data_IF_175188888573
#
_entry.id   IF_175188888573
#
_cell.length_a   1.000
_cell.length_b   1.000
_cell.length_c   1.000
_cell.angle_alpha   90.00
_cell.angle_beta   90.00
_cell.angle_gamma   90.00
#
_symmetry.space_group_name_H-M   'P 1'
#
loop_
_entity.id
_entity.type
_entity.pdbx_description
1 polymer ?
#
# COMPACT_ATOMS: atom_id res chain seq x y z
N UNK A 1 -9.72 3.89 3.44
CA UNK A 1 -8.19 3.98 4.51
C UNK A 1 -7.32 4.83 3.91
N UNK A 2 -6.50 5.37 4.83
CA UNK A 2 -5.56 5.81 4.06
C UNK A 2 -4.13 4.93 4.77
N UNK A 3 -3.17 4.53 3.61
CA UNK A 3 -1.93 3.77 3.71
C UNK A 3 -0.53 4.78 3.81
N UNK A 4 -0.24 5.61 4.11
CA UNK A 4 0.89 6.51 4.23
C UNK A 4 2.17 6.28 4.14
N UNK A 5 2.82 6.32 3.05
CA UNK A 5 4.33 5.87 2.36
C UNK A 5 5.08 7.05 2.61
N UNK A 6 6.36 6.48 3.44
CA UNK A 6 7.67 7.90 3.04
C UNK A 6 8.38 8.04 1.87
N UNK A 7 7.92 8.51 0.84
CA UNK A 7 8.45 8.32 -0.49
C UNK A 7 10.19 8.71 -0.11
N UNK A 8 10.50 9.71 0.67
CA UNK A 8 12.02 10.25 0.67
C UNK A 8 12.87 8.48 1.14
N UNK A 9 11.76 8.07 1.95
CA UNK A 9 12.52 6.28 2.81
C UNK A 9 12.17 5.50 1.39
N UNK A 10 11.41 5.56 1.20
CA UNK A 10 10.76 3.75 0.57
C UNK A 10 12.03 3.18 -0.32
N UNK A 11 12.66 3.76 -0.82
CA UNK A 11 13.75 2.74 -1.36
C UNK A 11 14.76 1.42 -0.40
N UNK A 12 14.46 1.91 0.58
CA UNK A 12 15.46 1.48 2.12
C UNK A 12 14.13 0.63 2.72
N UNK A 13 12.96 0.93 2.93
CA UNK A 13 11.61 0.29 3.63
C UNK A 13 10.87 -0.41 2.90
N UNK A 14 11.22 -0.39 1.40
CA UNK A 14 10.22 -1.24 0.75
C UNK A 14 9.98 -2.79 0.91
N UNK A 15 10.84 -3.79 1.95
CA UNK A 15 10.48 -4.98 2.50
C UNK A 15 9.40 -4.18 3.51
N UNK A 16 9.62 -3.86 4.58
CA UNK A 16 8.85 -3.55 5.70
C UNK A 16 7.56 -2.64 5.34
N UNK A 17 7.41 -1.73 4.53
CA UNK A 17 6.30 -1.28 3.55
C UNK A 17 5.07 -2.33 3.18
N UNK A 18 5.93 -3.41 2.05
CA UNK A 18 5.26 -4.21 1.77
C UNK A 18 4.75 -5.04 2.88
N UNK A 19 5.24 -5.52 3.46
CA UNK A 19 5.14 -6.66 4.29
C UNK A 19 3.79 -6.14 5.10
N UNK A 20 3.88 -4.94 5.74
CA UNK A 20 2.72 -4.29 6.61
C UNK A 20 1.39 -4.18 5.29
N UNK A 21 1.74 -3.72 3.98
CA UNK A 21 0.63 -3.79 3.22
C UNK A 21 0.11 -5.02 3.08
N UNK A 22 0.66 -6.02 2.61
CA UNK A 22 0.28 -7.41 2.73
C UNK A 22 -0.85 -7.87 3.90
N UNK A 23 -0.88 -7.72 5.04
CA UNK A 23 -0.87 -7.72 6.24
C UNK A 23 -2.74 -7.13 6.33
N UNK A 24 -2.55 -5.76 5.47
CA UNK A 24 -3.81 -4.98 5.43
C UNK A 24 -4.80 -5.59 4.45
N UNK A 25 -3.79 -6.04 3.31
CA UNK A 25 -4.57 -6.35 2.14
C UNK A 25 -5.07 -8.04 1.96
N UNK A 26 -4.96 -8.34 2.95
CA UNK A 26 -4.99 -9.93 3.29
C UNK A 26 -5.89 -10.12 4.96
N UNK A 27 -6.15 -8.99 5.62
CA UNK A 27 -6.97 -9.18 6.25
C UNK A 27 -8.59 -9.13 5.92
N UNK A 28 -8.84 -10.28 6.42
CA UNK A 28 -10.34 -10.95 6.60
C UNK A 28 -11.56 -9.78 6.46
N UNK A 29 -11.58 -8.73 7.28
CA UNK A 29 -12.35 -7.66 7.76
C UNK A 29 -12.38 -6.65 6.61
N UNK A 30 -11.22 -6.28 6.05
CA UNK A 30 -11.26 -6.03 5.08
C UNK A 30 -11.30 -6.31 3.44
N UNK A 31 -11.38 -7.25 3.40
CA UNK A 31 -11.54 -8.30 2.72
C UNK A 31 -12.95 -8.79 2.36
N UNK A 32 -13.70 -8.69 3.34
CA UNK A 32 -15.50 -8.99 3.41
C UNK A 32 -15.69 -7.34 3.13
N UNK A 33 -15.97 -6.16 3.65
CA UNK A 33 -15.96 -4.91 3.56
C UNK A 33 -15.53 -4.24 2.77
N UNK A 34 -14.70 -4.82 1.44
CA UNK A 34 -14.15 -4.17 0.53
C UNK A 34 -13.88 -1.99 0.80
N UNK A 35 -13.22 -2.03 1.72
CA UNK A 35 -13.25 -0.67 1.38
C UNK A 35 -12.16 0.38 1.02
N UNK A 36 -12.18 1.66 0.16
CA UNK A 36 -11.31 1.91 -0.54
C UNK A 36 -10.48 2.44 0.08
N UNK A 37 -9.49 1.70 -0.56
CA UNK A 37 -7.79 2.16 0.01
C UNK A 37 -7.02 3.61 -0.65
N UNK A 38 -6.18 4.42 -0.15
CA UNK A 38 -5.78 5.34 -0.97
C UNK A 38 -3.92 5.17 -0.23
N UNK A 39 -3.04 4.72 -1.30
CA UNK A 39 -1.92 4.98 -0.89
C UNK A 39 -1.25 6.44 -0.45
N UNK A 40 -1.31 7.30 0.17
CA UNK A 40 -0.72 8.61 0.30
C UNK A 40 0.69 8.64 -0.03
N UNK A 41 1.94 8.75 -1.49
CA UNK A 41 3.05 9.04 -1.41
C UNK A 41 3.39 9.82 -0.66
N UNK A 42 3.94 10.33 0.58
CA UNK A 42 4.10 11.67 1.15
C UNK A 42 5.28 11.73 1.23
N UNK A 43 5.96 13.03 1.79
CA UNK A 43 6.79 13.91 1.74
C UNK A 43 7.83 14.28 0.33
N UNK A 44 6.63 14.33 -0.64
CA UNK A 44 6.93 14.64 -2.09
C UNK A 44 7.94 16.07 -2.10
N UNK A 45 8.16 16.45 -1.28
CA UNK A 45 8.98 17.95 -0.84
C UNK A 45 10.16 17.60 -1.05
N UNK A 46 10.88 16.07 -0.70
CA UNK A 46 12.02 16.03 -0.64
C UNK A 46 12.73 15.66 -2.19
N UNK A 47 13.26 16.43 -2.44
CA UNK A 47 14.37 15.84 -3.51
C UNK A 47 14.47 14.56 -4.28
N UNK A 48 14.58 13.56 -2.84
CA UNK A 48 14.69 12.04 -3.30
C UNK A 48 13.66 11.53 -3.17
N UNK A 49 12.32 11.93 -2.97
CA UNK A 49 11.17 11.53 -3.25
C UNK A 49 10.96 10.18 -4.02
N UNK A 50 10.31 9.09 -3.94
CA UNK A 50 9.77 8.73 -5.20
C UNK A 50 8.70 8.77 -5.71
N UNK A 51 8.41 8.92 -6.73
CA UNK A 51 6.58 8.97 -7.22
C UNK A 51 6.18 8.13 -7.19
N UNK A 52 4.13 8.34 -6.76
CA UNK A 52 3.34 7.23 -6.89
C UNK A 52 3.60 6.10 -7.95
N UNK A 53 3.65 6.03 -9.02
CA UNK A 53 4.30 5.23 -10.11
C UNK A 53 5.24 4.28 -9.37
N UNK A 54 6.40 4.69 -9.33
CA UNK A 54 7.55 3.77 -9.29
C UNK A 54 7.38 3.00 -7.90
N UNK A 55 6.41 3.96 -6.58
CA UNK A 55 6.07 3.35 -5.22
C UNK A 55 5.59 1.85 -5.85
N UNK A 56 4.38 2.33 -6.54
CA UNK A 56 3.02 1.42 -7.28
C UNK A 56 4.17 -0.10 -8.00
N UNK A 57 4.92 0.53 -8.59
CA UNK A 57 5.44 -0.77 -9.23
C UNK A 57 6.36 -1.72 -8.59
N UNK A 58 7.30 -0.83 -7.16
CA UNK A 58 7.79 -1.64 -6.35
C UNK A 58 7.02 -2.46 -5.34
N UNK A 59 6.13 -1.95 -5.18
CA UNK A 59 5.08 -2.74 -3.86
C UNK A 59 4.71 -3.68 -4.76
N UNK A 60 4.11 -3.60 -6.23
CA UNK A 60 3.56 -4.51 -6.93
C UNK A 60 4.66 -5.93 -6.64
N UNK A 61 5.77 -5.68 -7.16
CA UNK A 61 6.88 -6.49 -7.26
C UNK A 61 6.93 -6.83 -5.90
N UNK A 62 7.18 -6.16 -4.30
CA UNK A 62 7.33 -7.07 -4.14
C UNK A 62 6.37 -7.94 -3.11
N UNK A 63 5.02 -7.21 -2.71
CA UNK A 63 4.00 -8.33 -2.68
C UNK A 63 3.48 -9.43 -3.83
N UNK A 64 4.36 -9.32 -5.33
CA UNK A 64 4.41 -10.82 -5.57
C UNK A 64 5.35 -11.84 -4.80
N UNK A 65 6.26 -11.16 -4.51
CA UNK A 65 7.70 -12.13 -3.70
C UNK A 65 6.81 -12.48 -2.46
N UNK A 66 6.30 -11.96 -1.40
CA UNK A 66 5.22 -12.25 -0.17
C UNK A 66 4.49 -12.88 -0.67
N UNK A 67 3.49 -13.25 -1.37
CA UNK A 67 2.42 -13.98 -1.49
C UNK A 67 2.91 -15.60 -1.64
N UNK A 68 4.35 -15.33 -2.75
CA UNK A 68 5.11 -17.09 -3.29
C UNK A 68 5.50 -17.44 -2.08
N UNK A 69 5.87 -16.50 -0.96
CA UNK A 69 6.91 -17.38 0.32
C UNK A 69 5.90 -17.24 1.13
N UNK A 70 4.92 -16.58 1.48
CA UNK A 70 4.04 -16.76 2.84
C UNK A 70 2.95 -18.33 2.07
N UNK A 71 3.18 -18.30 1.18
CA UNK A 71 2.45 -19.67 -0.14
C UNK A 71 3.27 -20.68 0.68
N UNK A 72 4.22 -21.08 0.66
CA UNK A 72 5.49 -21.82 0.52
C UNK A 72 5.93 -22.06 2.26
N UNK A 73 5.62 -21.44 3.04
CA UNK A 73 5.82 -21.69 4.32
C UNK A 73 4.95 -22.77 4.65
N UNK A 74 5.96 -23.99 5.19
CA UNK A 74 4.65 -25.24 6.11
C UNK A 74 4.02 -24.78 7.23
N UNK A 75 2.90 -24.98 7.05
CA UNK A 75 2.00 -24.94 7.97
C UNK A 75 1.80 -25.35 9.33
N UNK A 76 3.17 -25.31 10.00
CA UNK A 76 3.26 -25.72 11.21
C UNK A 76 2.63 -24.79 12.24
N UNK A 77 1.58 -25.45 12.94
CA UNK A 77 1.13 -24.79 13.80
C UNK A 77 -0.01 -23.77 13.14
N UNK A 78 -1.30 -24.08 12.80
CA UNK A 78 -2.51 -23.88 13.08
C UNK A 78 -3.76 -24.92 13.61
N UNK A 79 -3.91 -25.12 15.79
CA UNK A 79 -4.61 -25.67 16.10
C UNK A 79 -5.85 -24.78 15.42
N UNK A 80 -7.26 -24.87 15.55
CA UNK A 80 -8.10 -24.07 15.52
C UNK A 80 -8.85 -23.17 14.61
N UNK A 81 -9.32 -23.25 13.34
CA UNK A 81 -10.54 -22.25 13.12
C UNK A 81 -10.11 -21.33 12.89
N UNK A 82 -9.25 -21.06 11.67
CA UNK A 82 -9.14 -19.77 11.07
C UNK A 82 -9.70 -19.72 9.48
N UNK A 83 -10.54 -18.56 9.53
CA UNK A 83 -11.34 -18.62 7.90
C UNK A 83 -10.29 -18.65 6.76
N UNK A 84 -9.98 -19.85 5.26
CA UNK A 84 -9.26 -19.64 4.64
C UNK A 84 -8.18 -18.36 3.93
N UNK A 85 -6.66 -18.65 4.41
CA UNK A 85 -5.89 -17.91 3.93
C UNK A 85 -6.30 -17.27 2.85
N UNK A 86 -6.52 -16.05 2.88
CA UNK A 86 -6.94 -15.32 1.56
C UNK A 86 -5.94 -15.10 0.60
N UNK A 87 -5.49 -15.58 -0.25
CA UNK A 87 -4.17 -15.13 -1.08
C UNK A 87 -4.30 -14.11 -1.96
N UNK A 88 -3.35 -13.32 -1.76
CA UNK A 88 -3.34 -12.29 -2.47
C UNK A 88 -3.11 -12.40 -3.81
N UNK A 89 -4.47 -11.53 -4.77
CA UNK A 89 -3.97 -11.53 -5.91
C UNK A 89 -4.40 -13.43 -6.95
N UNK A 90 -4.11 -13.51 -8.11
CA UNK A 90 -4.35 -14.70 -8.93
C UNK A 90 -2.87 -15.61 -9.42
N UNK A 91 -3.16 -16.68 -9.08
CA UNK A 91 -2.43 -17.89 -9.37
C UNK A 91 -1.72 -17.43 -10.65
N UNK A 92 -0.51 -17.63 -10.68
CA UNK A 92 -0.17 -18.28 -12.65
C UNK A 92 -0.07 -16.57 -13.42
N UNK A 93 0.16 -15.35 -13.00
CA UNK A 93 0.16 -13.97 -13.26
C UNK A 93 0.82 -12.98 -11.84
N UNK A 94 2.07 -12.63 -12.71
CA UNK A 94 2.55 -11.41 -11.36
C UNK A 94 0.93 -10.50 -11.02
N UNK A 95 1.52 -10.41 -9.51
CA UNK A 95 1.00 -9.10 -8.94
C UNK A 95 0.90 -8.11 -9.44
N UNK A 96 -0.10 -8.00 -9.51
CA UNK A 96 -0.92 -6.31 -9.93
C UNK A 96 -2.17 -5.35 -9.22
N UNK A 97 -2.48 -4.45 -8.54
CA UNK A 97 -3.70 -3.88 -7.75
C UNK A 97 -4.94 -3.82 -8.22
N UNK A 98 -4.94 -4.46 -9.55
CA UNK A 98 -6.11 -4.85 -10.09
C UNK A 98 -6.57 -6.08 -9.48
N UNK A 99 -5.80 -6.81 -8.94
CA UNK A 99 -6.17 -8.62 -8.50
C UNK A 99 -6.75 -8.03 -7.14
N UNK A 100 -6.71 -7.29 -6.82
CA UNK A 100 -7.10 -7.10 -5.32
C UNK A 100 -8.96 -6.63 -5.11
N UNK A 101 -10.00 -6.99 -4.45
CA UNK A 101 -11.29 -6.56 -4.38
C UNK A 101 -11.48 -5.05 -4.20
N UNK A 102 -10.40 -4.55 -3.35
CA UNK A 102 -10.09 -3.04 -2.81
C UNK A 102 -10.15 -2.00 -4.09
N UNK A 103 -10.95 -1.11 -4.25
CA UNK A 103 -10.16 0.04 -4.94
C UNK A 103 -8.93 0.33 -4.02
N UNK A 104 -7.68 -0.01 -5.22
CA UNK A 104 -6.64 1.11 -4.59
C UNK A 104 -6.03 2.06 -5.70
N UNK A 105 -5.56 3.22 -4.99
CA UNK A 105 -5.28 4.12 -5.68
C UNK A 105 -4.04 4.88 -5.12
N UNK A 106 -3.43 5.33 -5.98
CA UNK A 106 -2.15 6.42 -5.42
C UNK A 106 -2.03 7.57 -5.60
N UNK A 107 -1.42 8.47 -4.46
CA UNK A 107 -1.67 9.86 -4.79
C UNK A 107 -0.10 10.19 -4.50
N UNK A 108 0.36 11.37 -4.78
CA UNK A 108 1.25 12.03 -4.22
C UNK A 108 1.05 13.09 -3.45
N UNK A 109 1.29 13.50 -2.13
CA UNK A 109 1.19 14.43 -1.35
C UNK A 109 2.71 15.05 -0.50
N UNK A 110 2.47 16.19 0.10
CA UNK A 110 3.79 16.48 1.02
C UNK A 110 3.03 16.88 2.34
N UNK A 111 3.23 16.74 3.62
CA UNK A 111 2.46 17.10 4.99
C UNK A 111 3.47 17.87 5.19
N UNK A 112 4.76 18.67 4.68
CA UNK A 112 5.86 19.60 5.13
C UNK A 112 5.62 20.89 3.86
N UNK A 113 5.95 22.18 4.03
CA UNK A 113 6.35 23.02 3.30
C UNK A 113 7.71 22.46 2.85
N UNK A 114 8.12 22.44 1.92
CA UNK A 114 9.47 22.71 1.02
C UNK A 114 10.04 24.06 1.39
N UNK A 115 10.97 24.04 2.41
CA UNK A 115 12.06 24.76 2.91
C UNK A 115 11.99 26.06 3.08
N UNK A 116 11.64 26.77 4.22
CA UNK A 116 12.41 27.87 4.98
C UNK A 116 11.55 29.22 4.20
N UNK A 117 10.50 29.14 3.65
CA UNK A 117 9.32 30.37 3.47
C UNK A 117 8.10 30.06 3.07
N UNK A 118 7.20 30.28 4.09
CA UNK A 118 5.37 29.85 4.14
C UNK A 118 4.93 29.90 3.00
N UNK A 119 4.68 28.00 2.53
CA UNK A 119 4.18 27.23 1.76
C UNK A 119 3.22 26.45 2.44
N UNK A 120 2.25 26.30 2.05
CA UNK A 120 0.87 25.33 2.46
C UNK A 120 1.27 24.03 2.51
N UNK A 121 0.64 22.82 2.63
CA UNK A 121 0.90 21.56 3.09
C UNK A 121 0.27 21.24 1.94
N UNK A 122 0.63 20.55 0.78
CA UNK A 122 0.27 19.87 -0.82
C UNK A 122 -0.88 18.95 -0.57
N UNK A 123 -2.12 18.76 0.27
CA UNK A 123 -2.75 17.72 0.86
C UNK A 123 -3.94 17.62 -0.40
N UNK A 124 -3.83 18.81 -1.25
CA UNK A 124 -5.18 18.85 -2.32
C UNK A 124 -5.71 17.22 -3.04
N UNK A 125 -4.98 16.76 -3.79
CA UNK A 125 -5.29 15.23 -4.08
C UNK A 125 -6.38 14.26 -3.27
N UNK A 126 -5.07 14.47 -2.06
CA UNK A 126 -5.87 13.42 -0.57
C UNK A 126 -7.27 13.47 -0.47
N UNK A 127 -7.21 15.18 -0.52
CA UNK A 127 -8.40 15.94 0.17
C UNK A 127 -9.69 15.80 -0.93
N UNK A 128 -9.08 15.80 -2.21
CA UNK A 128 -9.71 15.76 -3.21
C UNK A 128 -10.59 13.69 -2.95
N UNK A 129 -9.49 12.80 -2.88
CA UNK A 129 -9.94 11.65 -2.92
C UNK A 129 -11.01 11.30 -2.27
N UNK A 130 -10.54 11.87 -0.49
CA UNK A 130 -11.80 11.64 1.01
C UNK A 130 -12.97 12.50 0.44
N UNK A 131 -13.01 13.43 -0.33
CA UNK A 131 -14.50 14.40 -0.87
C UNK A 131 -15.46 13.46 -1.45
N UNK A 132 -14.60 12.67 -2.37
CA UNK A 132 -15.41 11.58 -3.22
C UNK A 132 -16.01 10.70 -2.54
N UNK A 133 -15.71 10.43 -1.25
CA UNK A 133 -16.09 9.33 -0.45
C UNK A 133 -17.49 9.83 0.97
N UNK A 134 -17.10 10.95 0.98
CA UNK A 134 -18.28 11.58 1.78
C UNK A 134 -19.75 12.00 0.40
#
# INVERSE_FOLDING_TARGET
MVFVVDSSAFQREVKDVAEFLYHILTDVTLQKNVPPILIACNKQDISMAKSAKLIQQQLEKELNTLRITQSAAPSTLESSSSPSNTQLGKKGKDFDFSQVPMKVEFLECSARDSKEEEGDANLSNVEGWLAKLL
#
